data_IF_878179205827
#
_entry.id   IF_878179205827
#
_cell.length_a   1.000
_cell.length_b   1.000
_cell.length_c   1.000
_cell.angle_alpha   90.00
_cell.angle_beta   90.00
_cell.angle_gamma   90.00
#
_symmetry.space_group_name_H-M   'P 1'
#
loop_
_entity.id
_entity.type
_entity.pdbx_description
1 polymer ?
#
# COMPACT_ATOMS: atom_id res chain seq x y z
N UNK A 1 30.63 -15.34 -23.75
CA UNK A 1 29.20 -16.73 -23.92
C UNK A 1 29.27 -17.02 -22.10
N UNK A 2 28.43 -16.31 -21.59
CA UNK A 2 28.04 -16.77 -20.24
C UNK A 2 26.95 -16.43 -19.94
N UNK A 3 26.12 -17.90 -19.49
CA UNK A 3 25.00 -18.55 -19.73
C UNK A 3 24.42 -18.01 -18.46
N UNK A 4 23.57 -17.16 -18.88
CA UNK A 4 21.96 -16.57 -17.82
C UNK A 4 21.66 -17.95 -16.81
N UNK A 5 21.84 -18.27 -15.77
CA UNK A 5 20.86 -19.14 -15.02
C UNK A 5 19.65 -18.71 -14.42
N UNK A 6 18.86 -18.81 -15.42
CA UNK A 6 17.57 -18.52 -15.09
C UNK A 6 16.87 -19.23 -13.97
N UNK A 7 17.00 -18.86 -12.74
CA UNK A 7 16.49 -20.17 -11.12
C UNK A 7 14.84 -19.81 -11.92
N UNK A 8 13.90 -20.29 -12.30
CA UNK A 8 12.56 -20.69 -12.58
C UNK A 8 11.45 -20.54 -10.93
N UNK A 9 12.45 -20.56 -9.97
CA UNK A 9 11.56 -20.58 -8.40
C UNK A 9 11.73 -19.80 -7.57
N UNK A 10 12.27 -18.55 -7.71
CA UNK A 10 12.48 -17.06 -6.82
C UNK A 10 12.64 -16.13 -8.15
N UNK A 11 11.68 -15.18 -8.12
CA UNK A 11 11.85 -14.16 -8.92
C UNK A 11 13.10 -13.23 -8.38
N UNK A 12 14.15 -12.96 -7.54
CA UNK A 12 15.05 -12.66 -6.66
C UNK A 12 16.02 -12.22 -8.13
N UNK A 13 16.08 -11.13 -9.00
CA UNK A 13 16.82 -10.93 -9.77
C UNK A 13 17.99 -10.35 -8.68
N UNK A 14 18.78 -10.92 -8.92
CA UNK A 14 20.26 -10.51 -8.40
C UNK A 14 21.47 -9.17 -9.54
N UNK A 15 20.75 -8.07 -8.84
CA UNK A 15 21.80 -7.19 -9.44
C UNK A 15 23.00 -7.20 -9.88
N UNK A 16 23.26 -7.40 -11.67
CA UNK A 16 25.07 -7.29 -11.21
C UNK A 16 25.59 -5.76 -11.03
N UNK A 17 26.04 -5.51 -10.06
CA UNK A 17 26.90 -3.64 -10.14
C UNK A 17 27.42 -3.26 -10.85
N UNK A 18 27.99 -4.26 -11.65
CA UNK A 18 28.85 -3.69 -12.73
C UNK A 18 28.24 -2.91 -14.18
N UNK A 19 26.89 -2.76 -13.92
CA UNK A 19 26.42 -2.41 -15.22
C UNK A 19 25.26 -1.50 -15.18
N UNK A 20 25.32 -1.14 -13.61
CA UNK A 20 24.16 0.11 -13.50
C UNK A 20 25.06 0.92 -14.35
N UNK A 21 24.02 1.95 -15.25
CA UNK A 21 24.30 2.76 -15.69
C UNK A 21 24.05 3.89 -14.61
N UNK A 22 25.10 5.06 -14.85
CA UNK A 22 25.51 5.98 -13.96
C UNK A 22 24.24 6.92 -13.99
N UNK A 23 23.12 7.17 -13.22
CA UNK A 23 22.65 7.58 -12.99
C UNK A 23 22.79 8.90 -12.40
N UNK A 24 23.32 9.92 -13.64
CA UNK A 24 23.64 11.20 -12.82
C UNK A 24 22.07 11.84 -11.96
N UNK A 25 22.98 12.11 -11.08
CA UNK A 25 21.52 12.74 -10.19
C UNK A 25 20.97 13.92 -10.76
N UNK A 26 19.73 14.43 -10.60
CA UNK A 26 19.25 15.21 -11.28
C UNK A 26 20.08 16.80 -10.38
N UNK A 27 20.30 17.24 -11.56
CA UNK A 27 21.21 18.68 -11.18
C UNK A 27 20.81 19.49 -9.85
N UNK A 28 21.35 19.64 -8.62
CA UNK A 28 20.35 20.39 -8.19
C UNK A 28 20.51 19.48 -6.42
N UNK A 29 19.96 18.50 -6.46
CA UNK A 29 19.55 17.46 -5.39
C UNK A 29 21.07 16.63 -5.01
N UNK A 30 22.08 16.84 -4.11
CA UNK A 30 22.78 16.25 -3.34
C UNK A 30 22.61 15.47 -2.74
N UNK A 31 23.95 14.59 -2.32
CA UNK A 31 23.60 13.16 -1.50
C UNK A 31 23.35 13.29 0.03
N UNK A 32 24.10 14.61 0.57
CA UNK A 32 23.33 15.13 1.84
C UNK A 32 21.96 15.61 1.69
N UNK A 33 21.13 15.77 0.46
CA UNK A 33 19.91 16.09 0.64
C UNK A 33 18.85 14.28 0.76
N UNK A 34 19.66 13.47 0.72
CA UNK A 34 18.65 12.30 0.70
C UNK A 34 19.63 11.69 2.05
N UNK A 35 20.82 12.11 2.56
CA UNK A 35 21.13 11.97 3.89
C UNK A 35 19.95 12.98 4.98
N UNK A 36 18.61 12.59 5.19
CA UNK A 36 18.20 12.60 6.36
C UNK A 36 18.49 12.62 7.72
N UNK A 37 19.39 13.70 8.34
CA UNK A 37 20.43 13.36 9.17
C UNK A 37 19.54 13.20 10.50
N UNK A 38 19.30 11.55 10.42
CA UNK A 38 19.44 11.16 11.67
C UNK A 38 17.80 10.31 11.70
N UNK A 39 17.27 10.88 10.94
CA UNK A 39 15.64 9.86 11.36
C UNK A 39 15.63 8.09 10.82
N UNK A 40 15.46 7.38 11.63
CA UNK A 40 15.33 6.04 11.40
C UNK A 40 14.83 5.56 10.35
N UNK A 41 14.74 4.52 9.30
CA UNK A 41 14.30 4.09 8.84
C UNK A 41 13.48 2.83 9.18
N UNK A 42 11.88 3.22 8.39
CA UNK A 42 11.19 2.64 8.99
C UNK A 42 10.47 1.46 7.68
N UNK A 43 9.86 0.63 8.22
CA UNK A 43 9.80 -0.41 7.44
C UNK A 43 7.92 -1.03 7.67
N UNK A 44 7.84 -0.92 6.74
CA UNK A 44 6.12 -1.36 6.38
C UNK A 44 5.96 -2.93 6.60
N UNK A 45 4.74 -3.40 7.00
CA UNK A 45 4.87 -5.00 6.57
C UNK A 45 3.59 -5.26 5.90
N UNK A 46 3.60 -6.13 4.66
CA UNK A 46 3.13 -6.37 3.66
C UNK A 46 2.77 -7.25 3.53
N UNK A 47 3.11 -8.55 4.92
CA UNK A 47 2.81 -10.42 4.65
C UNK A 47 1.63 -10.44 4.83
N UNK A 48 0.56 -9.77 5.39
CA UNK A 48 -0.58 -10.66 5.14
C UNK A 48 -2.07 -9.61 4.50
N UNK A 49 -1.12 -8.34 3.30
CA UNK A 49 -2.22 -8.44 1.95
C UNK A 49 -1.38 -8.42 1.10
N UNK A 50 -0.40 -8.52 0.63
CA UNK A 50 0.24 -8.89 -0.34
C UNK A 50 0.72 -10.17 -0.66
N UNK A 51 1.97 -10.53 0.64
CA UNK A 51 2.36 -11.64 0.27
C UNK A 51 1.71 -12.61 0.67
N UNK A 52 0.73 -12.63 1.46
CA UNK A 52 -0.47 -13.66 1.38
C UNK A 52 -1.12 -14.09 -0.22
N UNK A 53 -1.53 -12.63 -0.61
CA UNK A 53 -2.38 -12.98 -1.86
C UNK A 53 -1.60 -13.00 -3.06
N UNK A 54 -0.15 -12.83 -2.60
CA UNK A 54 0.45 -13.13 -4.05
C UNK A 54 1.26 -14.59 -3.96
N UNK A 55 1.56 -15.38 -2.50
CA UNK A 55 1.84 -16.69 -2.63
C UNK A 55 0.98 -17.32 -2.15
N UNK A 56 -0.16 -17.19 -1.82
CA UNK A 56 -1.61 -18.04 -1.39
C UNK A 56 -2.74 -18.26 -1.86
N UNK A 57 -2.57 -17.49 -3.38
CA UNK A 57 -3.57 -16.77 -3.58
C UNK A 57 -4.88 -16.10 -3.10
N UNK A 58 -4.69 -15.56 -2.19
CA UNK A 58 -5.40 -15.06 -0.95
C UNK A 58 -6.05 -15.90 0.05
N UNK A 59 -5.62 -17.05 -0.09
CA UNK A 59 -6.40 -18.20 0.76
C UNK A 59 -5.83 -18.18 2.48
N UNK A 60 -5.16 -17.43 2.79
CA UNK A 60 -4.97 -17.95 4.18
C UNK A 60 -6.11 -16.99 5.14
N UNK A 61 -6.50 -18.02 5.89
CA UNK A 61 -7.71 -17.57 6.82
C UNK A 61 -7.21 -16.67 7.96
N UNK A 62 -8.23 -15.89 8.72
CA UNK A 62 -7.70 -15.05 9.89
C UNK A 62 -7.38 -16.31 10.69
N UNK A 63 -7.90 -17.10 10.93
CA UNK A 63 -7.78 -18.05 11.60
C UNK A 63 -5.52 -18.41 11.67
N UNK A 64 -5.89 -19.30 10.43
CA UNK A 64 -4.15 -19.33 10.10
C UNK A 64 -3.09 -18.12 10.21
N UNK A 65 -3.80 -16.52 10.52
CA UNK A 65 -2.70 -15.45 10.57
C UNK A 65 -2.95 -15.49 12.18
N UNK A 66 -3.61 -15.90 12.75
CA UNK A 66 -4.18 -15.13 14.40
C UNK A 66 -2.58 -15.39 15.62
N UNK A 67 -1.89 -16.37 15.10
CA UNK A 67 -0.19 -17.07 16.14
C UNK A 67 0.60 -16.45 15.53
N UNK A 68 0.55 -15.83 14.38
CA UNK A 68 1.55 -14.66 14.14
C UNK A 68 1.58 -13.58 14.45
N UNK A 69 0.50 -12.72 14.74
CA UNK A 69 -0.15 -11.09 15.44
C UNK A 69 0.38 -10.88 16.11
N UNK A 70 0.93 -11.28 17.17
CA UNK A 70 1.70 -10.65 18.26
C UNK A 70 3.12 -10.57 18.10
N UNK A 71 3.44 -11.61 17.63
CA UNK A 71 5.23 -11.50 17.17
C UNK A 71 5.46 -10.56 15.88
N UNK A 72 4.07 -10.42 15.00
CA UNK A 72 4.67 -9.24 13.70
C UNK A 72 4.87 -8.27 14.59
N UNK A 73 3.33 -7.73 15.70
CA UNK A 73 3.40 -6.54 16.54
C UNK A 73 4.42 -6.26 17.28
N UNK A 74 5.49 -7.21 17.86
CA UNK A 74 6.49 -7.17 18.55
C UNK A 74 7.52 -6.63 17.68
N UNK A 75 7.80 -6.37 16.38
CA UNK A 75 9.23 -6.39 15.22
C UNK A 75 9.00 -4.85 15.39
N UNK A 76 7.91 -3.86 15.40
CA UNK A 76 7.72 -2.90 15.44
C UNK A 76 8.19 -1.73 13.91
N UNK A 77 6.67 -2.61 13.19
CA UNK A 77 6.92 -1.97 11.93
C UNK A 77 6.02 -0.74 11.79
N UNK A 78 6.22 0.52 11.02
CA UNK A 78 5.54 1.59 11.20
C UNK A 78 3.81 1.35 10.85
N UNK A 79 3.96 0.61 9.65
CA UNK A 79 2.36 -0.20 9.40
C UNK A 79 2.57 -1.65 9.21
N UNK A 80 1.41 -2.21 9.33
CA UNK A 80 0.90 -3.28 8.95
C UNK A 80 -0.28 -3.41 7.65
N UNK A 81 0.24 -3.32 6.63
CA UNK A 81 -1.00 -4.15 5.63
C UNK A 81 -1.46 -5.22 5.87
N UNK A 82 -2.76 -5.16 5.47
CA UNK A 82 -3.67 -6.56 6.14
C UNK A 82 -4.92 -6.45 5.43
N UNK A 83 -5.47 -5.40 4.89
CA UNK A 83 -6.34 -5.66 4.10
C UNK A 83 -6.47 -4.78 2.71
N UNK A 84 -7.30 -5.09 1.89
CA UNK A 84 -7.64 -4.37 0.37
C UNK A 84 -8.53 -5.02 -0.23
N UNK A 85 -8.56 -4.66 -1.76
CA UNK A 85 -9.86 -5.45 -2.46
C UNK A 85 -9.69 -7.11 -2.42
N UNK A 86 -8.58 -7.67 -2.76
CA UNK A 86 -8.68 -9.31 -3.39
C UNK A 86 -9.01 -9.64 -1.65
N UNK A 87 -8.04 -9.17 -0.54
CA UNK A 87 -8.22 -9.87 0.32
C UNK A 87 -9.70 -9.82 0.96
N UNK A 88 -10.80 -8.81 0.74
CA UNK A 88 -11.84 -8.35 1.29
C UNK A 88 -13.25 -9.24 0.34
N UNK A 89 -12.55 -9.59 -1.33
CA UNK A 89 -13.58 -10.25 -2.00
C UNK A 89 -13.28 -11.58 -1.69
N UNK A 90 -11.83 -12.57 -1.42
CA UNK A 90 -11.83 -13.56 -1.44
C UNK A 90 -12.52 -13.95 0.40
N UNK A 91 -12.25 -12.94 0.96
CA UNK A 91 -12.83 -13.22 2.65
C UNK A 91 -14.11 -13.68 2.47
N UNK A 92 -15.03 -12.89 1.59
CA UNK A 92 -16.60 -13.15 1.13
C UNK A 92 -16.68 -14.37 0.42
N UNK A 93 -16.39 -14.54 -0.73
CA UNK A 93 -16.14 -15.23 -1.85
C UNK A 93 -15.70 -17.28 -1.59
N UNK A 94 -14.97 -16.94 -1.11
CA UNK A 94 -14.41 -18.49 -0.61
C UNK A 94 -14.10 -18.69 0.46
N UNK A 95 -13.47 -17.94 0.92
CA UNK A 95 -13.10 -18.11 2.45
C UNK A 95 -14.65 -18.47 3.20
N UNK A 96 -15.42 -17.68 3.38
CA UNK A 96 -16.58 -17.63 4.07
C UNK A 96 -16.35 -16.88 5.55
N UNK A 97 -15.25 -16.10 5.05
CA UNK A 97 -14.89 -15.48 6.10
C UNK A 97 -15.46 -13.89 6.47
N UNK A 98 -15.71 -13.36 7.39
CA UNK A 98 -16.10 -12.17 7.67
C UNK A 98 -15.05 -11.24 7.55
N UNK A 99 -14.68 -10.06 6.29
CA UNK A 99 -13.78 -9.39 6.18
C UNK A 99 -13.78 -8.08 7.65
N UNK A 100 -14.63 -7.68 7.97
CA UNK A 100 -14.75 -7.22 9.21
C UNK A 100 -14.58 -7.29 10.53
N UNK A 101 -15.04 -8.96 10.63
CA UNK A 101 -14.54 -9.43 11.81
C UNK A 101 -12.65 -9.65 11.91
N UNK A 102 -12.10 -9.60 10.66
CA UNK A 102 -10.36 -9.72 10.80
C UNK A 102 -10.03 -8.80 10.67
N UNK A 103 -10.37 -7.21 10.39
CA UNK A 103 -9.70 -6.10 11.37
C UNK A 103 -10.02 -6.13 12.48
N UNK A 104 -11.34 -6.49 12.94
CA UNK A 104 -11.40 -6.56 14.44
C UNK A 104 -10.30 -7.86 15.30
N UNK A 105 -10.21 -9.07 14.96
CA UNK A 105 -9.73 -9.44 15.14
C UNK A 105 -7.99 -9.13 15.34
N UNK A 106 -7.60 -8.64 14.36
CA UNK A 106 -5.95 -8.23 13.93
C UNK A 106 -6.11 -7.00 15.39
N UNK A 107 -7.18 -6.24 15.31
CA UNK A 107 -6.83 -5.56 16.61
C UNK A 107 -6.42 -5.69 18.30
N UNK A 108 -7.25 -7.47 17.99
CA UNK A 108 -7.34 -7.81 19.75
C UNK A 108 -5.90 -8.67 20.23
N UNK A 109 -5.12 -8.46 18.98
CA UNK A 109 -3.58 -9.17 19.03
C UNK A 109 -2.42 -7.90 18.64
N UNK A 110 -2.91 -7.17 17.48
CA UNK A 110 -1.89 -5.91 17.45
C UNK A 110 -2.24 -5.00 17.83
N UNK A 111 -1.38 -4.71 18.83
CA UNK A 111 -1.63 -3.72 20.05
C UNK A 111 -0.60 -1.95 19.74
N UNK A 112 0.22 -2.08 19.11
CA UNK A 112 1.30 -0.93 18.85
C UNK A 112 1.28 -0.73 17.10
N UNK A 113 1.48 -1.84 16.54
CA UNK A 113 1.27 -1.57 14.70
C UNK A 113 0.42 -0.81 14.31
N UNK A 114 0.22 -0.01 13.57
CA UNK A 114 -1.26 0.32 13.06
C UNK A 114 -1.35 -0.35 11.97
N UNK A 115 -2.73 -0.33 11.66
CA UNK A 115 -3.58 -1.36 10.39
C UNK A 115 -3.29 -0.61 9.63
N UNK A 116 -3.18 -1.06 8.42
CA UNK A 116 -2.81 -0.65 6.99
C UNK A 116 -4.03 -1.17 6.14
N UNK A 117 -4.98 -0.62 4.91
CA UNK A 117 -5.46 -1.02 4.03
C UNK A 117 -4.65 -0.19 2.95
N UNK A 118 -5.04 -1.35 1.66
CA UNK A 118 -5.04 -0.78 0.38
C UNK A 118 -6.47 -0.47 -0.19
N UNK A 119 -7.12 0.77 -0.62
CA UNK A 119 -7.90 1.91 -1.23
C UNK A 119 -7.78 2.02 -2.86
N UNK A 120 -9.24 1.27 -3.30
CA UNK A 120 -8.45 1.95 -4.79
C UNK A 120 -9.69 3.02 -5.45
N UNK A 121 -9.86 4.42 -4.53
CA UNK A 121 -10.36 5.18 -4.41
C UNK A 121 -11.37 5.32 -4.63
N UNK A 122 -12.35 5.58 -5.51
CA UNK A 122 -13.98 5.75 -5.52
C UNK A 122 -14.15 4.30 -5.94
N UNK A 123 -13.64 3.22 -6.43
CA UNK A 123 -13.89 1.74 -6.48
C UNK A 123 -13.48 1.59 -5.08
N UNK A 124 -13.32 1.16 -3.77
CA UNK A 124 -12.86 0.85 -2.65
C UNK A 124 -12.35 -0.30 -2.94
N UNK A 125 -13.01 -1.64 -2.34
CA UNK A 125 -12.50 -2.60 -2.35
C UNK A 125 -13.16 -3.60 -3.67
N UNK A 126 -13.75 -2.68 -4.54
CA UNK A 126 -14.63 -3.44 -6.02
C UNK A 126 -13.71 -3.43 -7.30
N UNK A 127 -14.14 -3.15 -8.35
CA UNK A 127 -13.83 -3.43 -9.38
C UNK A 127 -14.66 -2.19 -9.98
N UNK A 128 -15.74 -1.78 -10.10
CA UNK A 128 -16.81 -0.07 -10.23
C UNK A 128 -16.63 0.99 -9.57
N UNK A 129 -17.02 1.81 -10.07
CA UNK A 129 -16.95 2.96 -8.98
C UNK A 129 -18.07 3.09 -8.04
N UNK A 130 -18.14 3.24 -7.09
CA UNK A 130 -19.21 3.33 -6.34
C UNK A 130 -19.53 5.09 -5.66
N UNK A 131 -20.99 4.54 -5.55
CA UNK A 131 -21.72 6.14 -4.73
C UNK A 131 -21.00 6.87 -3.77
N UNK A 132 -20.72 8.40 -3.49
CA UNK A 132 -19.94 9.03 -2.99
C UNK A 132 -20.54 8.72 -1.24
N UNK A 133 -22.16 8.65 -0.59
CA UNK A 133 -22.24 7.99 0.52
C UNK A 133 -21.80 6.62 0.40
N UNK A 134 -21.91 5.52 -0.05
CA UNK A 134 -20.89 4.07 -0.20
C UNK A 134 -19.63 4.56 0.48
N UNK A 135 -18.90 5.36 -0.30
CA UNK A 135 -17.45 5.41 -0.02
C UNK A 135 -17.55 5.77 1.54
N UNK A 136 -18.17 6.75 1.53
CA UNK A 136 -17.68 7.46 3.23
C UNK A 136 -18.33 6.66 3.81
N UNK A 137 -19.33 5.45 4.03
CA UNK A 137 -20.62 4.91 5.21
C UNK A 137 -19.16 4.09 5.54
N UNK A 138 -18.29 3.30 3.56
CA UNK A 138 -17.37 2.16 3.87
C UNK A 138 -16.04 2.36 4.62
N UNK A 139 -15.51 3.57 4.63
CA UNK A 139 -14.60 4.21 4.98
C UNK A 139 -14.68 4.41 6.37
N UNK A 140 -15.66 4.87 6.70
CA UNK A 140 -16.25 5.50 8.31
C UNK A 140 -16.04 3.76 9.40
N UNK A 141 -16.62 2.87 8.17
CA UNK A 141 -16.65 1.37 8.88
C UNK A 141 -15.61 0.74 8.77
N UNK A 142 -15.26 0.92 8.22
CA UNK A 142 -13.39 0.27 8.41
C UNK A 142 -12.80 0.98 9.48
N UNK A 143 -12.36 2.77 9.61
CA UNK A 143 -12.09 3.27 10.70
C UNK A 143 -12.67 2.58 12.14
N UNK A 144 -14.09 2.48 12.02
CA UNK A 144 -14.38 2.17 13.43
C UNK A 144 -14.04 0.99 13.24
N UNK A 145 -14.19 -0.43 12.96
CA UNK A 145 -13.35 -1.47 12.48
C UNK A 145 -11.95 -2.00 13.07
N UNK A 146 -11.04 -0.39 12.89
CA UNK A 146 -9.49 -0.74 13.16
C UNK A 146 -8.69 -0.48 12.38
N UNK A 147 -8.86 -0.08 11.18
CA UNK A 147 -8.08 0.72 9.96
C UNK A 147 -7.47 2.18 10.76
N UNK A 148 -6.19 1.86 10.60
CA UNK A 148 -5.38 3.13 11.30
C UNK A 148 -5.06 4.23 9.50
N UNK A 149 -4.58 3.41 8.50
CA UNK A 149 -3.71 3.82 7.66
C UNK A 149 -4.81 3.48 6.28
N UNK A 150 -4.75 4.65 5.13
CA UNK A 150 -5.47 4.42 3.87
C UNK A 150 -4.35 4.71 3.07
N UNK A 151 -3.31 3.44 2.15
CA UNK A 151 -3.34 3.35 0.99
C UNK A 151 -4.09 3.78 0.07
N UNK A 152 -3.83 5.33 -0.47
CA UNK A 152 -5.33 5.52 -1.54
C UNK A 152 -4.89 5.71 -2.95
N UNK A 153 -5.26 4.58 -3.99
CA UNK A 153 -4.83 5.06 -4.92
C UNK A 153 -5.57 5.53 -6.37
N UNK A 154 -5.34 5.23 -7.50
CA UNK A 154 -6.47 5.01 -8.79
C UNK A 154 -5.25 4.68 -9.37
N UNK A 155 -5.34 3.90 -10.37
CA UNK A 155 -4.69 2.96 -11.37
C UNK A 155 -4.24 3.47 -12.54
N UNK A 156 -5.27 4.87 -12.73
CA UNK A 156 -4.76 6.05 -13.87
C UNK A 156 -4.34 7.43 -13.33
N UNK A 157 -4.33 7.51 -12.12
CA UNK A 157 -3.73 8.19 -11.60
C UNK A 157 -4.74 9.73 -11.45
N UNK A 158 -5.69 9.29 -11.72
CA UNK A 158 -7.05 10.44 -11.51
C UNK A 158 -7.32 10.74 -10.31
N UNK A 159 -7.04 11.41 -9.73
CA UNK A 159 -7.10 12.23 -8.47
C UNK A 159 -8.37 12.54 -7.91
N UNK A 160 -9.14 12.77 -8.85
CA UNK A 160 -10.49 13.33 -8.97
C UNK A 160 -11.41 12.23 -8.14
N UNK A 161 -10.89 10.59 -8.47
CA UNK A 161 -11.43 9.35 -7.96
C UNK A 161 -10.87 9.04 -6.55
N UNK A 162 -10.03 9.88 -6.17
CA UNK A 162 -9.51 9.57 -4.56
C UNK A 162 -10.22 10.86 -4.03
N UNK A 163 -11.03 11.83 -4.17
CA UNK A 163 -11.39 13.08 -3.36
C UNK A 163 -12.42 12.72 -2.46
N UNK A 164 -13.12 11.73 -3.04
CA UNK A 164 -14.45 11.55 -1.79
C UNK A 164 -14.05 10.75 -1.02
N UNK A 165 -13.00 9.82 -0.99
CA UNK A 165 -12.63 9.03 -0.15
C UNK A 165 -10.85 9.22 0.71
N UNK A 166 -10.77 10.44 0.29
CA UNK A 166 -9.24 11.46 1.02
C UNK A 166 -10.42 12.06 2.24
N UNK A 167 -11.52 12.97 1.76
CA UNK A 167 -12.12 13.56 2.48
C UNK A 167 -12.88 12.88 3.76
N UNK A 168 -13.09 11.58 3.39
CA UNK A 168 -14.33 10.80 4.17
C UNK A 168 -13.03 10.31 5.01
N UNK A 169 -11.70 10.00 4.70
CA UNK A 169 -10.68 9.67 5.40
C UNK A 169 -10.31 10.59 6.47
N UNK A 170 -10.07 11.83 6.17
CA UNK A 170 -9.75 12.72 7.22
C UNK A 170 -10.83 13.37 8.06
N UNK A 171 -12.40 12.77 7.64
CA UNK A 171 -13.39 13.11 8.67
C UNK A 171 -13.22 11.97 9.77
N UNK A 172 -12.69 10.68 9.37
CA UNK A 172 -12.81 9.91 10.27
C UNK A 172 -11.37 9.77 11.13
N UNK A 173 -10.55 11.02 10.80
CA UNK A 173 -9.25 10.86 11.95
C UNK A 173 -8.37 10.09 11.87
N UNK A 174 -8.33 9.51 10.62
CA UNK A 174 -7.49 8.51 9.83
C UNK A 174 -6.38 8.94 9.38
N UNK A 175 -5.47 8.74 8.84
CA UNK A 175 -4.05 8.62 8.34
C UNK A 175 -4.39 8.44 6.53
N UNK A 176 -4.09 9.86 5.41
CA UNK A 176 -3.77 9.24 4.47
C UNK A 176 -2.60 9.18 4.16
N UNK A 177 -2.40 7.64 3.23
CA UNK A 177 -1.54 7.20 2.17
C UNK A 177 -1.63 7.31 0.94
N UNK A 178 -1.04 8.28 0.38
CA UNK A 178 -1.46 8.91 -1.08
C UNK A 178 -0.05 7.94 -1.89
N UNK A 179 -0.50 7.58 -3.43
CA UNK A 179 0.16 6.94 -4.08
C UNK A 179 0.57 7.27 -5.44
N UNK A 180 1.84 7.33 -5.99
CA UNK A 180 2.30 7.39 -7.01
C UNK A 180 2.74 6.65 -7.72
N UNK A 181 1.60 5.98 -8.81
CA UNK A 181 2.21 4.87 -9.95
C UNK A 181 3.33 5.17 -11.10
N UNK A 182 4.37 4.46 -10.58
CA UNK A 182 5.57 4.84 -11.55
C UNK A 182 5.35 4.05 -12.49
N UNK A 183 5.59 4.66 -13.43
CA UNK A 183 5.31 3.63 -14.86
C UNK A 183 6.55 4.44 -16.04
N UNK A 184 6.69 3.70 -17.19
CA UNK A 184 7.75 4.60 -17.94
C UNK A 184 6.55 4.16 -19.46
N UNK A 185 6.80 5.46 -19.80
CA UNK A 185 6.06 6.20 -20.79
C UNK A 185 6.45 7.52 -21.58
N UNK A 186 5.60 8.38 -22.60
CA UNK A 186 6.30 9.55 -23.13
C UNK A 186 5.30 10.18 -22.16
N UNK A 187 4.18 10.31 -21.53
CA UNK A 187 3.67 11.04 -20.51
C UNK A 187 3.65 10.92 -19.43
N UNK A 188 4.66 9.57 -19.29
CA UNK A 188 4.59 9.47 -17.34
C UNK A 188 6.39 10.35 -17.25
N UNK A 189 6.66 11.79 -16.60
CA UNK A 189 7.56 11.99 -17.05
C UNK A 189 8.12 12.54 -15.16
N UNK A 190 9.32 12.52 -14.47
CA UNK A 190 9.22 13.29 -12.86
C UNK A 190 8.49 14.51 -13.03
N UNK A 191 8.16 15.11 -12.97
CA UNK A 191 7.24 16.63 -13.01
C UNK A 191 6.10 15.75 -12.86
N UNK A 192 5.44 15.45 -13.98
CA UNK A 192 3.98 14.46 -13.93
C UNK A 192 3.77 13.45 -12.42
N UNK A 193 4.95 12.85 -11.89
CA UNK A 193 5.20 11.74 -10.69
C UNK A 193 5.11 12.97 -9.42
N UNK A 194 5.75 14.43 -9.77
CA UNK A 194 6.06 15.51 -8.63
C UNK A 194 5.19 16.42 -8.28
N UNK A 195 3.74 16.29 -9.05
CA UNK A 195 2.87 17.10 -9.43
C UNK A 195 1.92 16.73 -8.51
N UNK A 196 1.55 15.26 -9.16
CA UNK A 196 0.72 14.35 -8.52
C UNK A 196 0.98 13.90 -6.94
N UNK A 197 1.99 13.73 -6.87
CA UNK A 197 2.30 13.82 -5.27
C UNK A 197 1.58 14.95 -4.31
N UNK A 198 2.47 16.30 -5.14
CA UNK A 198 1.81 18.03 -4.31
C UNK A 198 0.31 17.48 -4.32
N UNK A 199 -0.22 16.76 -5.24
CA UNK A 199 -1.88 17.32 -5.41
C UNK A 199 -2.35 16.45 -3.88
N UNK A 200 -1.87 15.52 -4.03
CA UNK A 200 -2.16 14.38 -3.37
C UNK A 200 -1.84 15.03 -1.05
N UNK A 201 -0.95 15.52 -0.78
CA UNK A 201 -0.38 16.57 0.17
C UNK A 201 -1.88 17.28 0.17
N UNK A 202 -1.56 18.23 -0.98
CA UNK A 202 -2.91 19.15 -0.88
C UNK A 202 -3.98 18.78 -0.59
N UNK A 203 -4.48 17.49 -0.88
CA UNK A 203 -5.98 17.01 -0.70
C UNK A 203 -5.87 16.17 0.84
N UNK A 204 -4.60 16.33 1.55
CA UNK A 204 -4.54 15.92 2.71
C UNK A 204 -3.37 14.48 3.19
N UNK A 205 -2.88 13.99 2.43
CA UNK A 205 -1.98 13.05 2.63
C UNK A 205 -0.91 13.81 3.48
N UNK A 206 -1.11 12.67 4.35
CA UNK A 206 0.47 12.74 5.24
C UNK A 206 1.58 12.20 5.16
N UNK A 207 1.39 10.69 4.31
CA UNK A 207 2.37 9.91 3.68
C UNK A 207 1.71 9.74 2.04
N UNK A 208 3.39 9.31 1.41
CA UNK A 208 3.50 8.95 0.13
C UNK A 208 3.90 7.67 -0.31
N UNK A 209 3.29 7.13 -0.87
CA UNK A 209 3.95 6.09 -1.61
C UNK A 209 4.14 5.98 -3.00
N UNK A 210 5.31 5.29 -3.25
CA UNK A 210 5.60 5.44 -4.63
C UNK A 210 5.90 3.73 -4.89
N UNK A 211 4.97 3.49 -5.87
CA UNK A 211 4.93 2.03 -6.48
C UNK A 211 5.34 1.35 -7.54
N UNK A 212 6.47 1.13 -7.55
CA UNK A 212 7.10 0.72 -9.15
C UNK A 212 6.26 -1.05 -9.27
N UNK A 213 5.31 -1.23 -10.08
CA UNK A 213 4.69 -2.20 -10.33
C UNK A 213 4.79 -2.99 -11.55
N UNK A 214 5.54 -2.45 -12.41
CA UNK A 214 6.25 -3.49 -13.68
C UNK A 214 7.71 -3.75 -13.25
N UNK A 215 8.41 -3.33 -12.53
CA UNK A 215 9.93 -3.63 -11.73
C UNK A 215 10.77 -3.21 -13.30
N UNK A 216 10.58 -1.81 -13.20
CA UNK A 216 11.38 -0.83 -14.28
C UNK A 216 12.65 -0.69 -13.63
#
# INVERSE_FOLDING_TARGET
MTSLLRNERCGILFWNKKKAPELSAPSGIGAADFAGAGTPLKFNSVDFRDGQQSLFATRLTTADMIPLLEQMDAVGYDSMEMWGGATFDVAVRFLKDDPWERVRTFKKYVKKTPLKMVLRGQNLVGYKAYPDDVVEAFIAQAAEAGIDVFLTFDALQDLRNCETAFKAIKKAGKKIEGSVQYNVSPFHTTEVFVQNALEQEQMGASLMHVEDMPDL
#
